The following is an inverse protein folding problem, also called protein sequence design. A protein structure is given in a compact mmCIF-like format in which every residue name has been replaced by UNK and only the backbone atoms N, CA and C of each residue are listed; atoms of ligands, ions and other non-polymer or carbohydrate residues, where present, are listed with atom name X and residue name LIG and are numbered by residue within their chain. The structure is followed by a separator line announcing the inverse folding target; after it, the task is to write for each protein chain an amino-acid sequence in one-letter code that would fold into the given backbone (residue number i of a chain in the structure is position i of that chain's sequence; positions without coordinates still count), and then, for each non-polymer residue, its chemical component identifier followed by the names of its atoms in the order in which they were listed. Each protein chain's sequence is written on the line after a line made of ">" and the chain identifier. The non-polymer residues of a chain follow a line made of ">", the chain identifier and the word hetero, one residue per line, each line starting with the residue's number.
data_IF_128926505063
#
_entry.id   IF_128926505063
#
_cell.length_a   1.000
_cell.length_b   1.000
_cell.length_c   1.000
_cell.angle_alpha   90.00
_cell.angle_beta   90.00
_cell.angle_gamma   90.00
#
_symmetry.space_group_name_H-M   'P 1'
#
loop_
_entity.id
_entity.type
_entity.pdbx_description
1 polymer ?
#
# COMPACT_ATOMS: atom_id res chain seq x y z
N UNK A 1 -16.20 3.12 10.20
CA UNK A 1 -16.52 2.62 8.91
C UNK A 1 -14.71 3.39 8.78
N UNK A 2 -13.49 2.65 9.14
CA UNK A 2 -12.24 2.62 8.93
C UNK A 2 -11.81 2.38 7.05
N UNK A 3 -11.63 4.46 6.65
CA UNK A 3 -11.47 3.82 5.17
C UNK A 3 -10.00 3.30 4.84
N UNK A 4 -9.73 1.89 4.17
CA UNK A 4 -8.71 1.92 3.65
C UNK A 4 -7.80 2.93 2.42
N UNK A 5 -7.09 3.03 2.81
CA UNK A 5 -6.16 4.09 2.08
C UNK A 5 -5.80 3.57 0.94
N UNK A 6 -6.25 3.55 0.04
CA UNK A 6 -6.25 2.71 -1.75
C UNK A 6 -6.01 3.68 -2.38
N UNK A 7 -5.23 3.25 -3.58
CA UNK A 7 -5.24 4.30 -4.76
C UNK A 7 -6.25 4.98 -5.43
N UNK A 8 -6.59 6.34 -5.36
CA UNK A 8 -7.54 6.95 -6.38
C UNK A 8 -7.06 7.76 -7.27
N UNK A 9 -6.96 6.35 -8.34
CA UNK A 9 -6.82 7.49 -9.94
C UNK A 9 -8.38 7.62 -9.89
N UNK A 10 -9.31 8.93 -9.95
CA UNK A 10 -10.61 9.42 -10.12
C UNK A 10 -10.50 9.79 -12.00
N UNK A 11 -11.24 7.91 -12.69
CA UNK A 11 -12.04 8.22 -14.10
C UNK A 11 -13.33 7.34 -13.82
N UNK A 12 -14.15 8.31 -14.25
CA UNK A 12 -15.30 7.42 -14.81
C UNK A 12 -15.77 6.20 -15.57
N UNK A 13 -14.91 5.35 -15.76
CA UNK A 13 -14.72 4.17 -16.43
C UNK A 13 -14.41 3.03 -16.01
N UNK A 14 -15.00 2.06 -15.93
CA UNK A 14 -14.70 1.18 -14.78
C UNK A 14 -13.81 0.17 -15.10
N UNK A 15 -12.08 0.63 -16.35
CA UNK A 15 -11.20 -0.31 -16.23
C UNK A 15 -10.03 -0.31 -15.01
N UNK A 16 -9.18 -0.80 -14.71
CA UNK A 16 -7.87 -0.56 -13.86
C UNK A 16 -7.13 0.10 -14.41
N UNK A 17 -6.62 0.53 -13.57
CA UNK A 17 -5.21 1.66 -13.98
C UNK A 17 -4.66 1.29 -14.73
N UNK A 18 -4.08 -0.24 -15.00
CA UNK A 18 -2.83 -0.73 -15.81
C UNK A 18 -3.59 -1.34 -17.07
N UNK A 19 -4.62 -0.33 -17.53
CA UNK A 19 -5.52 -0.65 -18.83
C UNK A 19 -4.46 0.89 -19.48
N UNK A 20 -4.16 1.72 -18.77
CA UNK A 20 -4.30 2.81 -19.83
C UNK A 20 -2.84 3.31 -19.85
N UNK A 21 -2.21 3.73 -20.63
CA UNK A 21 -0.83 4.58 -21.34
C UNK A 21 -0.95 5.80 -20.60
N UNK A 22 -0.68 5.79 -19.32
CA UNK A 22 -0.26 7.32 -18.77
C UNK A 22 0.55 7.55 -19.61
N UNK A 23 0.24 8.90 -20.34
CA UNK A 23 1.45 9.51 -21.32
C UNK A 23 2.84 10.14 -20.31
N UNK A 24 3.90 9.04 -19.99
CA UNK A 24 4.98 8.83 -18.80
C UNK A 24 5.71 9.29 -19.12
N UNK A 25 6.16 8.80 -20.45
CA UNK A 25 7.67 9.45 -21.07
C UNK A 25 7.25 10.59 -22.09
N UNK A 26 6.28 10.95 -22.00
CA UNK A 26 6.25 12.53 -22.83
C UNK A 26 6.08 13.75 -22.09
N UNK A 27 5.71 13.37 -20.69
CA UNK A 27 5.90 14.35 -19.62
C UNK A 27 7.26 13.99 -18.99
N UNK A 28 7.93 13.38 -18.60
CA UNK A 28 9.33 13.06 -18.61
C UNK A 28 10.36 14.06 -19.91
N UNK A 29 10.03 13.76 -21.44
CA UNK A 29 10.91 14.04 -22.01
C UNK A 29 10.54 16.25 -22.16
N UNK A 30 9.45 16.40 -22.06
CA UNK A 30 9.22 17.95 -22.10
C UNK A 30 9.56 18.46 -20.84
N UNK A 31 10.08 18.31 -19.48
CA UNK A 31 10.87 18.67 -18.47
C UNK A 31 12.15 18.43 -18.64
N UNK A 32 12.63 17.65 -19.27
CA UNK A 32 13.79 17.40 -19.24
C UNK A 32 14.53 18.51 -20.54
N UNK A 33 13.80 18.74 -21.85
CA UNK A 33 13.50 19.92 -22.66
C UNK A 33 13.63 21.13 -21.98
N UNK A 34 13.09 21.53 -21.14
CA UNK A 34 13.02 22.60 -20.54
C UNK A 34 13.96 22.78 -19.19
N UNK A 35 15.19 22.05 -18.97
CA UNK A 35 15.59 22.14 -18.04
C UNK A 35 17.72 22.16 -18.51
N UNK A 36 17.48 22.00 -19.87
CA UNK A 36 18.65 21.85 -20.35
C UNK A 36 19.12 23.35 -20.76
N UNK A 37 19.92 23.91 -19.96
CA UNK A 37 20.82 25.40 -20.34
C UNK A 37 21.95 24.54 -20.44
N UNK A 38 22.99 24.53 -21.24
CA UNK A 38 24.04 24.64 -22.40
C UNK A 38 25.18 24.18 -20.79
N UNK A 39 25.36 22.81 -20.90
CA UNK A 39 27.06 22.03 -20.60
C UNK A 39 26.81 20.44 -20.49
N UNK A 40 27.63 19.74 -21.04
CA UNK A 40 27.86 18.37 -20.92
C UNK A 40 26.55 17.58 -20.42
N UNK A 41 27.18 16.40 -21.18
CA UNK A 41 27.44 15.31 -21.19
C UNK A 41 27.26 14.59 -22.72
N UNK A 42 28.61 14.03 -23.03
CA UNK A 42 28.32 12.86 -24.40
C UNK A 42 28.17 11.70 -23.88
N UNK A 43 27.41 11.06 -24.74
CA UNK A 43 27.49 9.10 -25.06
C UNK A 43 26.79 8.31 -24.30
N UNK A 44 26.02 7.90 -24.63
CA UNK A 44 26.02 6.42 -24.67
C UNK A 44 24.31 6.00 -25.38
N UNK A 45 24.67 6.29 -27.12
CA UNK A 45 23.66 5.81 -27.94
C UNK A 45 23.53 4.25 -27.46
N UNK A 46 22.62 3.88 -27.26
CA UNK A 46 21.71 2.28 -27.67
C UNK A 46 20.47 2.29 -27.10
N UNK A 47 19.44 2.00 -27.78
CA UNK A 47 18.26 1.87 -28.12
C UNK A 47 17.02 3.21 -27.41
N UNK A 48 17.19 4.26 -28.14
CA UNK A 48 16.03 4.79 -28.05
C UNK A 48 14.78 4.08 -28.75
N UNK A 49 13.89 3.57 -28.15
CA UNK A 49 12.74 3.03 -29.19
C UNK A 49 11.99 4.46 -28.96
N UNK A 50 11.47 4.95 -30.10
CA UNK A 50 10.69 6.44 -30.36
C UNK A 50 9.59 5.81 -30.03
N UNK A 51 9.13 5.64 -28.53
CA UNK A 51 7.80 5.78 -28.25
C UNK A 51 7.19 7.06 -28.68
N UNK A 52 6.18 6.84 -29.60
CA UNK A 52 5.58 7.49 -29.93
C UNK A 52 4.71 7.92 -29.46
N UNK A 53 4.98 9.48 -28.75
CA UNK A 53 3.44 9.96 -27.91
C UNK A 53 2.24 10.28 -28.54
N UNK A 54 1.85 9.02 -28.27
CA UNK A 54 0.43 8.99 -28.51
C UNK A 54 -0.31 9.81 -27.59
N UNK A 55 -0.81 10.72 -28.98
CA UNK A 55 -1.78 11.86 -28.41
C UNK A 55 -3.32 11.38 -27.42
N UNK A 56 -3.12 11.00 -26.49
CA UNK A 56 -4.39 10.60 -25.59
C UNK A 56 -6.02 11.18 -25.71
N UNK A 57 -6.74 11.14 -25.57
CA UNK A 57 -8.12 12.13 -25.93
C UNK A 57 -8.54 12.34 -24.07
N UNK A 58 -7.47 12.54 -23.32
CA UNK A 58 -8.24 12.47 -22.22
C UNK A 58 -6.56 13.32 -21.27
N UNK A 59 -6.88 14.37 -20.53
CA UNK A 59 -6.49 14.71 -19.52
C UNK A 59 -6.10 14.08 -18.33
N UNK A 60 -4.96 14.73 -17.48
CA UNK A 60 -4.73 13.70 -16.07
C UNK A 60 -4.79 14.56 -15.37
N UNK A 61 -5.73 14.82 -14.03
CA UNK A 61 -5.56 15.21 -12.71
C UNK A 61 -4.88 14.50 -11.81
N UNK A 62 -3.42 14.50 -11.61
CA UNK A 62 -2.76 13.01 -10.35
C UNK A 62 -2.57 13.72 -9.88
N UNK A 63 -3.19 13.28 -8.32
CA UNK A 63 -2.63 13.52 -6.87
C UNK A 63 -2.10 12.37 -6.14
N UNK A 64 -1.29 12.61 -5.41
CA UNK A 64 -1.11 11.41 -4.44
C UNK A 64 -1.31 12.29 -2.76
N UNK A 65 -1.65 11.27 -2.55
CA UNK A 65 -2.23 12.01 -0.78
C UNK A 65 -1.60 10.76 0.02
N UNK A 66 -1.15 11.65 0.97
CA UNK A 66 0.13 10.90 2.39
C UNK A 66 -0.19 11.62 3.29
N UNK A 67 0.74 10.72 4.48
CA UNK A 67 0.85 11.47 5.76
C UNK A 67 2.32 11.85 6.21
N UNK A 68 2.63 12.43 6.69
CA UNK A 68 3.75 12.26 7.87
C UNK A 68 4.46 10.61 7.75
N UNK A 69 5.35 10.27 7.33
CA UNK A 69 6.14 8.45 6.96
C UNK A 69 5.80 7.84 8.49
N UNK A 70 5.56 8.88 9.95
CA UNK A 70 5.34 7.56 11.15
C UNK A 70 4.07 7.40 11.18
N UNK A 71 3.32 8.47 10.83
CA UNK A 71 2.17 8.16 11.61
C UNK A 71 1.49 7.29 10.39
N UNK A 72 2.25 7.46 8.99
CA UNK A 72 1.40 6.42 7.79
C UNK A 72 1.78 5.13 8.62
N UNK A 73 3.45 4.90 9.18
CA UNK A 73 3.40 3.13 9.29
C UNK A 73 2.62 3.01 11.11
N UNK A 74 2.53 4.21 11.71
CA UNK A 74 1.25 3.57 12.63
C UNK A 74 -0.15 3.22 12.33
N UNK A 75 -0.50 3.90 10.84
CA UNK A 75 -1.80 3.72 10.47
C UNK A 75 -1.94 2.42 9.75
N UNK A 76 -0.79 2.08 9.11
CA UNK A 76 -0.64 0.83 8.34
C UNK A 76 -0.29 -0.22 9.59
N UNK A 77 0.19 -0.18 10.74
CA UNK A 77 0.60 -0.91 11.25
C UNK A 77 -0.74 -1.42 12.20
N UNK A 78 -1.79 -0.61 12.72
CA UNK A 78 -2.90 -0.23 13.05
C UNK A 78 -3.99 -1.13 11.99
N UNK A 79 -3.82 -0.73 11.08
CA UNK A 79 -4.47 -1.55 9.74
C UNK A 79 -4.17 -2.93 9.87
N UNK A 80 -3.08 -3.00 9.43
CA UNK A 80 -2.90 -4.69 10.00
C UNK A 80 -3.62 -5.83 11.29
N UNK A 81 -3.70 -5.00 12.43
CA UNK A 81 -4.21 -5.38 13.10
C UNK A 81 -5.61 -5.30 13.11
N UNK A 82 -6.55 -4.67 12.72
CA UNK A 82 -8.01 -4.86 12.11
C UNK A 82 -8.46 -5.80 11.02
N UNK A 83 -7.60 -6.08 10.35
CA UNK A 83 -7.60 -6.78 9.63
C UNK A 83 -7.72 -8.84 9.95
N UNK A 84 -7.09 -8.76 11.16
CA UNK A 84 -7.29 -9.38 11.88
C UNK A 84 -8.05 -9.66 13.10
N UNK A 85 -9.47 -8.67 13.07
CA UNK A 85 -10.44 -8.90 13.86
C UNK A 85 -11.53 -9.18 13.64
N UNK A 86 -12.34 -10.15 14.01
CA UNK A 86 -13.56 -10.78 13.37
C UNK A 86 -13.63 -11.94 13.32
N UNK A 87 -14.43 -12.62 12.96
CA UNK A 87 -15.04 -13.97 12.18
C UNK A 87 -14.61 -13.72 10.94
N UNK A 88 -14.77 -12.55 9.84
CA UNK A 88 -14.56 -12.52 9.00
C UNK A 88 -13.36 -11.96 8.39
N UNK A 89 -12.24 -12.43 9.48
CA UNK A 89 -11.26 -11.55 8.62
C UNK A 89 -10.27 -12.13 7.91
N UNK A 90 -9.09 -11.61 7.69
CA UNK A 90 -8.00 -11.60 6.20
C UNK A 90 -7.60 -13.82 6.71
N UNK A 91 -7.89 -14.30 8.09
CA UNK A 91 -6.96 -15.18 8.35
C UNK A 91 -8.21 -15.99 7.83
N UNK A 92 -9.24 -16.19 8.23
CA UNK A 92 -10.74 -16.50 7.58
C UNK A 92 -10.70 -16.67 5.92
N UNK A 93 -10.66 -15.26 5.35
CA UNK A 93 -10.49 -15.47 3.87
C UNK A 93 -9.31 -16.09 3.18
N UNK A 94 -8.08 -16.18 3.85
CA UNK A 94 -6.74 -16.71 3.55
C UNK A 94 -6.98 -18.36 3.77
N UNK A 95 -7.87 -18.74 4.56
CA UNK A 95 -8.19 -20.14 5.02
C UNK A 95 -8.63 -20.49 3.61
N UNK A 96 -10.11 -19.84 3.82
CA UNK A 96 -11.29 -20.14 2.60
C UNK A 96 -10.16 -20.50 0.90
N UNK A 97 -8.98 -19.54 0.76
CA UNK A 97 -8.56 -19.52 -0.19
C UNK A 97 -7.75 -20.89 -0.38
N UNK A 98 -7.06 -20.95 0.60
CA UNK A 98 -6.55 -22.57 0.80
C UNK A 98 -7.17 -23.58 0.75
N UNK A 99 -8.73 -23.52 0.91
CA UNK A 99 -9.25 -25.00 1.07
C UNK A 99 -9.88 -24.90 -0.76
N UNK A 100 -10.18 -24.24 -1.66
CA UNK A 100 -10.04 -23.88 -2.83
C UNK A 100 -8.72 -24.26 -3.85
N UNK A 101 -7.84 -24.57 -2.96
CA UNK A 101 -6.60 -25.22 -3.59
C UNK A 101 -5.75 -24.02 -4.21
N UNK A 102 -6.20 -22.72 -3.63
CA UNK A 102 -5.13 -21.80 -3.88
C UNK A 102 -3.97 -21.76 -2.73
N UNK A 103 -2.54 -21.95 -3.33
CA UNK A 103 -1.51 -22.24 -2.58
C UNK A 103 -0.45 -20.61 -2.86
N UNK A 104 0.38 -20.20 -1.76
CA UNK A 104 0.84 -19.37 -1.61
C UNK A 104 1.79 -18.90 -2.59
N UNK A 105 1.84 -17.54 -3.43
CA UNK A 105 2.76 -17.64 -4.35
C UNK A 105 2.37 -18.29 -5.83
N UNK A 106 1.21 -18.70 -5.65
CA UNK A 106 0.56 -19.74 -7.08
C UNK A 106 0.37 -18.76 -8.63
N UNK A 107 0.14 -17.93 -7.61
CA UNK A 107 -0.48 -16.19 -8.65
C UNK A 107 0.14 -14.63 -8.41
N UNK A 108 -0.13 -14.26 -8.90
CA UNK A 108 -0.14 -12.58 -8.33
C UNK A 108 -1.41 -12.13 -7.13
N UNK A 109 -2.34 -12.73 -7.51
CA UNK A 109 -3.71 -12.72 -6.18
C UNK A 109 -2.90 -13.24 -4.83
N UNK A 110 -2.20 -14.26 -4.86
CA UNK A 110 -2.11 -14.72 -3.76
C UNK A 110 -0.43 -14.31 -3.27
N UNK A 111 0.24 -13.55 -4.03
CA UNK A 111 1.16 -13.10 -3.55
C UNK A 111 1.41 -11.93 -3.08
N UNK A 112 0.09 -11.10 -2.81
CA UNK A 112 0.00 -10.23 -1.85
C UNK A 112 -0.09 -10.03 -1.03
N UNK A 113 0.45 -8.83 -0.66
CA UNK A 113 0.76 -8.28 1.37
C UNK A 113 -0.61 -9.04 2.10
N UNK A 114 -0.20 -9.45 3.06
CA UNK A 114 -1.62 -9.63 4.05
C UNK A 114 -1.59 -11.37 3.32
N UNK A 115 -2.24 -12.20 2.44
CA UNK A 115 -2.74 -12.82 1.79
C UNK A 115 -1.48 -13.98 1.94
N UNK A 116 -0.40 -13.38 1.14
CA UNK A 116 1.03 -14.85 1.83
C UNK A 116 1.42 -14.51 2.82
N UNK A 117 1.31 -13.66 3.55
CA UNK A 117 1.85 -14.19 4.79
C UNK A 117 0.54 -14.80 5.79
N UNK A 118 -0.46 -14.40 5.46
CA UNK A 118 -1.60 -15.21 6.63
C UNK A 118 -1.45 -16.63 5.88
N UNK A 119 -1.55 -17.17 4.20
CA UNK A 119 -1.52 -18.30 3.71
C UNK A 119 0.01 -19.25 4.36
N UNK A 120 0.92 -18.70 4.77
CA UNK A 120 2.33 -19.39 4.81
C UNK A 120 2.14 -19.25 6.40
N UNK A 121 1.52 -18.79 7.46
CA UNK A 121 1.10 -18.98 8.93
C UNK A 121 0.08 -19.96 8.86
N UNK A 122 -1.29 -20.12 8.23
CA UNK A 122 -2.11 -21.25 8.13
C UNK A 122 -1.58 -22.36 8.01
N UNK A 123 -1.03 -22.29 6.98
CA UNK A 123 -0.20 -23.68 5.93
C UNK A 123 0.77 -24.66 7.51
N UNK A 124 1.96 -23.68 7.83
CA UNK A 124 2.42 -24.16 9.16
C UNK A 124 0.60 -24.82 9.91
N UNK A 125 0.11 -23.87 10.38
CA UNK A 125 -0.60 -24.03 11.61
C UNK A 125 -1.42 -25.42 11.18
N UNK A 126 -2.18 -26.05 10.18
CA UNK A 126 -2.64 -27.06 9.50
C UNK A 126 -1.21 -28.42 9.68
N UNK A 127 -0.19 -27.77 9.03
CA UNK A 127 0.98 -29.00 9.27
C UNK A 127 0.96 -29.19 11.18
N UNK A 128 0.88 -28.39 12.25
CA UNK A 128 0.85 -28.92 13.41
C UNK A 128 0.16 -29.52 13.72
N UNK A 129 -1.58 -29.62 12.70
CA UNK A 129 -2.44 -30.45 13.56
C UNK A 129 -3.07 -29.08 14.38
N UNK A 130 -3.65 -27.77 13.63
CA UNK A 130 -4.28 -26.73 14.05
C UNK A 130 -3.51 -26.25 15.67
N UNK A 131 -2.17 -26.79 15.29
CA UNK A 131 -1.66 -25.41 16.55
C UNK A 131 -0.89 -24.41 16.29
N UNK A 132 -0.75 -23.48 16.81
CA UNK A 132 0.40 -22.28 16.95
C UNK A 132 -0.18 -22.12 18.43
N UNK A 133 1.67 -21.46 18.36
CA UNK A 133 1.91 -20.72 19.81
C UNK A 133 1.63 -18.77 19.53
N UNK A 134 1.34 -18.35 20.28
CA UNK A 134 1.48 -16.89 20.70
C UNK A 134 2.90 -16.30 19.61
N UNK A 135 3.75 -17.15 19.98
CA UNK A 135 5.42 -16.19 19.01
C UNK A 135 4.77 -16.57 17.53
N UNK A 136 4.56 -17.62 17.10
CA UNK A 136 4.04 -17.98 15.92
C UNK A 136 3.14 -16.61 15.08
N UNK A 137 1.98 -16.64 15.97
CA UNK A 137 0.99 -15.57 15.80
C UNK A 137 1.60 -14.02 15.28
N UNK A 138 2.67 -13.80 16.59
CA UNK A 138 2.79 -12.61 16.35
C UNK A 138 4.42 -12.28 15.61
N UNK A 139 5.11 -13.41 15.16
CA UNK A 139 6.15 -13.21 13.94
C UNK A 139 5.23 -12.67 12.57
N UNK A 140 4.24 -13.47 12.05
CA UNK A 140 3.40 -13.76 11.03
C UNK A 140 2.63 -12.34 11.20
N UNK A 141 1.98 -11.62 12.32
CA UNK A 141 1.70 -10.16 12.72
C UNK A 141 2.81 -9.08 11.85
N UNK A 142 4.09 -9.14 13.05
CA UNK A 142 5.19 -8.58 12.36
C UNK A 142 5.26 -8.28 10.93
N UNK A 143 5.91 -9.78 10.52
CA UNK A 143 5.96 -9.71 8.77
C UNK A 143 5.34 -9.38 8.00
N UNK A 144 3.83 -9.57 8.76
CA UNK A 144 2.76 -8.44 7.52
C UNK A 144 2.85 -6.82 7.62
N UNK A 145 3.03 -6.77 8.73
CA UNK A 145 3.43 -5.16 9.41
C UNK A 145 4.24 -4.79 8.42
N UNK A 146 5.52 -5.19 8.21
CA UNK A 146 6.67 -5.03 7.89
C UNK A 146 6.66 -4.87 6.07
N UNK A 147 6.17 -6.13 5.99
CA UNK A 147 5.38 -6.00 4.39
C UNK A 147 4.67 -4.90 3.66
N UNK A 148 3.80 -4.19 4.44
CA UNK A 148 2.79 -3.45 4.44
C UNK A 148 3.82 -1.82 4.64
N UNK A 149 4.52 -1.61 5.06
CA UNK A 149 5.69 -0.68 5.41
C UNK A 149 6.19 -0.40 4.54
N UNK A 150 7.18 -1.44 3.90
CA UNK A 150 7.74 -1.65 2.96
C UNK A 150 6.91 -1.59 1.66
N UNK A 151 5.46 -1.49 1.40
CA UNK A 151 5.43 -1.32 -0.18
C UNK A 151 4.87 -0.31 0.03
N UNK A 152 4.44 0.67 1.18
CA UNK A 152 4.38 1.95 1.18
C UNK A 152 5.59 3.14 0.95
N UNK A 153 6.30 2.36 1.74
CA UNK A 153 8.30 3.27 1.05
C UNK A 153 8.61 3.50 -0.40
N UNK A 154 8.39 2.11 -0.83
CA UNK A 154 8.45 1.62 -2.17
C UNK A 154 7.28 2.48 -2.64
N UNK A 155 5.92 2.77 -2.85
CA UNK A 155 4.98 3.51 -3.44
C UNK A 155 5.78 5.02 -3.72
N UNK A 156 6.24 5.68 -2.02
CA UNK A 156 6.44 6.93 -1.98
C UNK A 156 7.78 7.68 -2.53
N UNK A 157 8.89 6.11 -2.65
CA UNK A 157 9.65 6.02 -3.55
C UNK A 157 9.34 6.54 -4.93
N UNK A 158 8.92 5.86 -5.73
CA UNK A 158 8.27 5.91 -6.58
C UNK A 158 7.64 7.52 -7.59
N UNK A 159 6.48 7.86 -6.20
CA UNK A 159 5.68 8.79 -6.43
C UNK A 159 6.49 9.94 -6.00
N UNK A 160 7.95 10.25 -5.61
CA UNK A 160 8.42 11.06 -5.68
C UNK A 160 9.14 11.81 -7.05
N UNK A 161 9.61 10.56 -7.44
CA UNK A 161 10.56 10.47 -8.45
C UNK A 161 9.22 10.73 -9.88
N UNK A 162 7.77 10.73 -10.09
CA UNK A 162 7.17 11.35 -10.60
C UNK A 162 6.40 12.85 -10.39
N UNK A 163 6.83 13.72 -11.38
CA UNK A 163 6.44 15.31 -11.64
C UNK A 163 5.45 15.56 -12.17
N UNK A 164 4.29 14.36 -12.47
CA UNK A 164 3.07 14.98 -12.56
C UNK A 164 2.02 14.27 -11.35
N UNK A 165 2.44 13.96 -10.49
CA UNK A 165 1.39 14.03 -9.27
C UNK A 165 1.64 15.49 -8.26
N UNK A 166 0.79 15.56 -8.26
CA UNK A 166 0.61 16.22 -6.83
C UNK A 166 0.27 15.98 -5.79
N UNK A 167 1.09 16.69 -4.75
CA UNK A 167 1.35 16.13 -3.31
C UNK A 167 0.47 16.65 -2.43
N UNK A 168 -0.46 15.99 -1.77
CA UNK A 168 -1.95 16.15 -0.64
C UNK A 168 -1.51 15.65 0.40
N UNK A 169 -1.96 16.71 1.35
CA UNK A 169 -1.88 16.24 2.79
C UNK A 169 -2.74 15.10 3.65
N UNK A 170 -2.67 14.21 3.43
CA UNK A 170 -4.15 13.39 3.98
C UNK A 170 -4.54 13.45 5.10
N UNK A 171 -3.51 14.22 6.20
CA UNK A 171 -3.88 14.72 7.21
C UNK A 171 -4.86 15.81 7.84
N UNK A 172 -5.32 16.49 6.94
CA UNK A 172 -6.14 17.54 6.81
C UNK A 172 -7.52 17.18 6.52
N UNK A 173 -8.01 17.75 6.73
CA UNK A 173 -10.10 17.19 6.86
C UNK A 173 -10.29 17.02 5.17
N UNK A 174 -10.82 16.03 5.20
CA UNK A 174 -11.32 15.39 4.44
C UNK A 174 -11.95 16.14 3.05
N UNK A 175 -12.89 16.95 3.93
CA UNK A 175 -14.11 18.01 3.25
C UNK A 175 -13.35 18.83 2.37
N UNK A 176 -11.85 19.38 2.89
CA UNK A 176 -10.74 20.57 2.31
C UNK A 176 -10.27 19.71 1.02
N UNK A 177 -9.80 18.58 1.77
CA UNK A 177 -9.42 17.74 0.08
C UNK A 177 -10.13 17.38 -0.91
N UNK A 178 -11.34 17.31 -0.53
CA UNK A 178 -12.46 16.60 -1.70
C UNK A 178 -12.46 18.06 -2.08
N UNK A 179 -13.27 19.18 -1.91
CA UNK A 179 -13.54 20.36 -2.01
C UNK A 179 -12.48 20.66 -3.23
N UNK A 180 -11.09 20.83 -2.79
CA UNK A 180 -10.36 20.85 -3.62
C UNK A 180 -9.70 20.39 -4.69
N UNK A 181 -10.02 18.79 -4.99
CA UNK A 181 -9.97 17.90 -5.94
C UNK A 181 -11.17 18.39 -6.78
N UNK A 182 -12.14 18.70 -6.73
CA UNK A 182 -13.36 19.16 -7.13
C UNK A 182 -13.50 20.41 -8.07
N UNK A 183 -12.86 21.23 -6.99
CA UNK A 183 -13.09 22.76 -8.04
C UNK A 183 -11.79 22.49 -8.83
N UNK A 184 -10.80 21.75 -8.68
CA UNK A 184 -9.68 21.77 -9.61
C UNK A 184 -10.06 21.03 -10.84
N UNK A 185 -11.37 20.16 -11.06
CA UNK A 185 -11.63 19.43 -11.61
C UNK A 185 -12.52 20.07 -12.63
N UNK A 186 -13.36 20.79 -11.87
CA UNK A 186 -13.96 22.21 -12.18
C UNK A 186 -14.02 23.45 -13.49
N UNK A 187 -12.17 23.59 -12.88
CA UNK A 187 -11.20 24.78 -13.23
C UNK A 187 -11.36 24.82 -14.93
N UNK A 188 -11.45 25.69 -15.60
CA UNK A 188 -11.36 25.53 -17.37
C UNK A 188 -9.73 25.16 -17.89
N UNK A 189 -8.72 26.00 -16.89
CA UNK A 189 -7.73 26.00 -17.29
C UNK A 189 -6.53 24.55 -17.02
N UNK A 190 -7.23 23.82 -16.02
CA UNK A 190 -6.83 22.29 -15.06
C UNK A 190 -5.38 22.72 -14.49
N UNK A 191 -5.27 23.77 -14.61
CA UNK A 191 -4.17 23.94 -13.62
C UNK A 191 -4.76 25.27 -12.17
N UNK A 192 -5.66 24.81 -11.27
CA UNK A 192 -5.83 25.40 -10.06
C UNK A 192 -4.62 24.76 -9.33
N UNK A 193 -3.83 26.30 -8.73
CA UNK A 193 -2.42 26.10 -8.05
C UNK A 193 -2.93 25.72 -7.03
N UNK A 194 -2.03 24.33 -6.68
CA UNK A 194 -2.45 23.47 -4.92
C UNK A 194 -2.24 24.79 -4.00
N UNK A 195 -3.25 25.10 -2.96
CA UNK A 195 -3.03 25.85 -1.60
C UNK A 195 -1.66 25.21 -0.85
N UNK A 196 -1.19 26.16 -0.12
CA UNK A 196 -0.09 25.73 0.74
C UNK A 196 -0.30 24.78 2.05
N UNK A 197 -1.77 25.16 2.08
CA UNK A 197 -2.22 24.61 3.02
C UNK A 197 -2.53 23.15 3.15
N UNK A 198 -3.03 22.32 1.91
CA UNK A 198 -3.13 21.11 1.41
C UNK A 198 -1.69 20.69 0.98
N UNK A 199 -0.88 21.45 0.63
CA UNK A 199 0.34 20.98 -0.18
C UNK A 199 1.11 20.26 0.77
N UNK A 200 1.50 18.89 0.49
CA UNK A 200 2.52 17.85 1.34
C UNK A 200 3.96 18.06 0.33
N UNK A 201 5.21 18.39 1.27
CA UNK A 201 5.89 18.75 0.54
C UNK A 201 6.75 17.47 0.52
N UNK A 202 7.67 17.37 -0.82
CA UNK A 202 8.33 15.96 -1.43
C UNK A 202 9.49 15.53 -0.66
N UNK A 203 10.08 16.27 0.27
CA UNK A 203 11.32 16.11 0.51
C UNK A 203 11.52 15.76 2.08
N UNK A 204 12.27 14.87 2.33
CA UNK A 204 12.45 14.71 3.91
C UNK A 204 13.90 14.66 4.26
N UNK A 205 14.07 16.60 3.96
CA UNK A 205 15.56 16.61 4.39
C UNK A 205 15.81 16.66 5.91
N UNK A 206 14.60 16.48 6.33
CA UNK A 206 14.92 16.49 7.99
C UNK A 206 15.15 15.53 8.71
N UNK A 207 16.61 15.42 9.08
CA UNK A 207 17.34 14.36 9.54
C UNK A 207 17.03 13.78 10.78
N UNK A 208 16.28 14.91 11.47
CA UNK A 208 15.06 14.08 12.86
C UNK A 208 14.37 13.30 12.35
N UNK A 209 13.56 13.45 11.56
CA UNK A 209 12.44 12.66 10.64
C UNK A 209 13.06 11.26 10.50
N UNK A 210 14.37 11.36 9.93
CA UNK A 210 15.05 10.19 9.30
C UNK A 210 15.96 9.26 10.60
N UNK A 211 16.50 9.77 11.40
CA UNK A 211 16.80 9.42 12.92
C UNK A 211 15.37 8.47 14.03
N UNK A 212 13.91 9.23 14.00
CA UNK A 212 12.80 8.86 14.31
C UNK A 212 12.40 7.37 13.54
N UNK A 213 12.74 7.51 12.05
CA UNK A 213 12.31 6.31 11.04
C UNK A 213 13.15 5.33 11.22
N UNK A 214 14.20 5.38 11.46
CA UNK A 214 15.26 4.05 11.93
C UNK A 214 15.23 3.39 13.32
N UNK A 215 14.61 4.58 14.49
CA UNK A 215 14.61 3.92 15.68
C UNK A 215 12.62 3.16 15.78
N UNK A 216 12.18 3.93 14.55
CA UNK A 216 10.23 2.87 14.52
C UNK A 216 10.50 1.72 14.89
N UNK A 217 9.19 1.54 15.98
CA UNK A 217 8.87 0.35 16.35
C UNK A 217 7.49 0.08 16.34
N UNK A 218 6.88 -0.80 16.00
CA UNK A 218 5.53 -1.14 15.67
C UNK A 218 4.97 -1.39 17.15
N UNK A 219 3.61 -0.75 17.53
CA UNK A 219 2.98 -0.36 18.20
C UNK A 219 1.90 -0.86 18.67
N UNK A 220 1.23 -2.07 19.02
CA UNK A 220 0.37 -2.87 18.64
C UNK A 220 -0.87 -1.96 19.81
N UNK A 221 -2.29 -1.77 19.08
CA UNK A 221 -3.55 -1.26 19.95
C UNK A 221 -4.13 -2.50 20.59
N UNK A 222 -4.28 -3.55 19.43
CA UNK A 222 -5.39 -5.05 19.71
C UNK A 222 -4.79 -6.28 20.39
N UNK A 223 -3.12 -6.08 20.27
CA UNK A 223 -2.39 -7.24 19.70
C UNK A 223 -1.13 -7.12 21.30
N UNK A 224 -1.64 -6.41 22.33
CA UNK A 224 -0.31 -6.08 22.94
C UNK A 224 0.23 -7.34 23.41
N UNK A 225 -0.74 -8.56 24.46
CA UNK A 225 0.06 -9.25 25.06
C UNK A 225 -0.62 -10.95 24.85
N UNK A 226 -0.16 -11.56 25.21
CA UNK A 226 -0.58 -13.00 24.87
C UNK A 226 -1.44 -13.19 25.51
N UNK A 227 -2.12 -13.05 25.77
CA UNK A 227 -3.73 -12.98 25.85
C UNK A 227 -4.57 -12.62 24.59
N UNK A 228 -4.15 -11.24 24.11
CA UNK A 228 -4.74 -10.64 23.11
C UNK A 228 -5.20 -11.68 21.68
N UNK A 229 -4.36 -12.63 21.62
CA UNK A 229 -4.46 -13.76 20.03
C UNK A 229 -4.90 -14.78 20.81
N UNK A 230 -5.64 -15.29 21.70
CA UNK A 230 -6.28 -16.67 22.28
C UNK A 230 -7.23 -17.01 21.63
N UNK A 231 -8.22 -15.74 21.24
CA UNK A 231 -9.52 -16.25 20.44
C UNK A 231 -8.76 -16.65 18.93
N UNK A 232 -8.03 -15.97 18.48
CA UNK A 232 -7.65 -16.66 17.07
C UNK A 232 -6.89 -17.84 17.53
N UNK A 233 -5.83 -17.95 18.38
CA UNK A 233 -5.40 -19.55 18.42
C UNK A 233 -6.30 -20.73 18.57
N UNK A 234 -7.47 -20.05 19.06
CA UNK A 234 -8.27 -20.93 19.70
C UNK A 234 -9.86 -21.32 18.28
N UNK A 235 -9.58 -20.68 17.43
CA UNK A 235 -9.88 -20.38 15.90
C UNK A 235 -9.12 -21.45 15.39
N UNK A 236 -8.14 -21.25 15.39
CA UNK A 236 -7.12 -22.04 14.39
C UNK A 236 -7.55 -23.58 14.73
N UNK A 237 -7.75 -23.58 16.25
CA UNK A 237 -7.15 -25.04 16.66
C UNK A 237 -8.71 -25.74 16.45
N UNK A 238 -9.92 -25.21 16.58
CA UNK A 238 -11.00 -25.61 16.31
C UNK A 238 -11.56 -25.90 14.43
N UNK A 239 -10.97 -24.76 14.05
CA UNK A 239 -10.83 -25.12 12.03
C UNK A 239 -9.60 -26.07 11.69
N UNK A 240 -8.68 -26.42 12.03
CA UNK A 240 -8.00 -27.66 11.64
C UNK A 240 -7.45 -27.96 12.21
N UNK A 241 -7.95 -28.72 14.09
CA UNK A 241 -7.16 -29.70 15.07
C UNK A 241 -8.46 -30.90 14.31
N UNK A 242 -7.19 -31.77 14.52
CA UNK A 242 -8.21 -33.07 14.02
C UNK A 242 -8.98 -33.05 15.43
N UNK A 243 -9.89 -33.95 14.87
CA UNK A 243 -11.01 -34.55 16.25
C UNK A 243 -10.41 -35.84 17.16
N UNK A 244 -10.25 -35.79 18.36
CA UNK A 244 -9.90 -36.56 19.13
C UNK A 244 -10.68 -37.77 19.22
N UNK A 245 -10.05 -38.43 18.21
CA UNK A 245 -10.87 -39.92 18.35
C UNK A 245 -10.95 -40.35 19.78
N UNK A 246 -12.37 -40.16 20.24
CA UNK A 246 -12.51 -40.78 21.38
C UNK A 246 -12.43 -42.31 21.49
N UNK A 247 -11.34 -42.67 21.31
CA UNK A 247 -11.27 -44.11 22.12
C UNK A 247 -11.68 -44.88 22.99
N UNK A 248 -12.82 -45.53 22.19
CA UNK A 248 -13.53 -46.40 22.85
C UNK A 248 -13.13 -47.47 23.18
#
# INVERSE_FOLDING_TARGET
>A
MKKLNTFFVLQSTGSPPSAFEVPYDSFREQLISGQIDAADVKTSADKLQQNEIKDLDYDFLCYFLSTNRIDLYRSIDFRCEDMLLGADGILSEAGWLLDVGLLPNSNSATRAIGYRQAMEYLLRCRENGGWSSAGDFYEFLSEFQKGSRNFAKRQMTWFRNEQIYEWIDASKPLEKVLSFICDSYNSQDGHLQMPESLRMRKDIRNHRQAAELKTYRTINRHFIGHEDCVDVLDWIKKTYGQPTDSLC
#
